data_IF_978784843484
#
_entry.id   IF_978784843484
#
_cell.length_a   1.000
_cell.length_b   1.000
_cell.length_c   1.000
_cell.angle_alpha   90.00
_cell.angle_beta   90.00
_cell.angle_gamma   90.00
#
_symmetry.space_group_name_H-M   'P 1'
#
loop_
_entity.id
_entity.type
_entity.pdbx_description
1 polymer ?
#
# COMPACT_ATOMS: atom_id res chain seq x y z
N UNK A 1 10.08 -14.15 4.49
CA UNK A 1 8.43 -13.94 4.06
C UNK A 1 7.64 -13.27 3.56
N UNK A 2 6.97 -13.54 2.17
CA UNK A 2 6.19 -12.61 1.70
C UNK A 2 5.01 -11.77 2.46
N UNK A 3 4.85 -11.18 2.63
CA UNK A 3 3.71 -10.51 3.46
C UNK A 3 3.53 -9.92 2.06
N UNK A 4 1.81 -10.59 2.23
CA UNK A 4 0.68 -10.29 0.84
C UNK A 4 -0.64 -8.91 1.39
N UNK A 5 -0.84 -8.14 0.84
CA UNK A 5 -2.32 -7.69 1.09
C UNK A 5 -3.75 -7.40 0.12
N UNK A 6 -4.78 -8.35 0.11
CA UNK A 6 -5.50 -8.24 -0.87
C UNK A 6 -6.58 -7.12 -1.14
N UNK A 7 -6.52 -6.76 -2.23
CA UNK A 7 -7.39 -5.51 -2.88
C UNK A 7 -8.40 -6.06 -4.10
N UNK A 8 -9.37 -6.12 -3.83
CA UNK A 8 -10.81 -6.44 -5.17
C UNK A 8 -9.75 -7.74 -5.47
N UNK A 9 -9.30 -9.04 -4.73
CA UNK A 9 -8.72 -10.11 -5.61
C UNK A 9 -7.38 -10.31 -6.09
N UNK A 10 -7.07 -8.64 -6.02
CA UNK A 10 -5.25 -8.64 -6.22
C UNK A 10 -4.69 -8.71 -4.95
N UNK A 11 -3.47 -9.68 -5.36
CA UNK A 11 -2.53 -9.79 -3.74
C UNK A 11 -1.25 -9.07 -4.48
N UNK A 12 -1.58 -8.10 -3.28
CA UNK A 12 -0.19 -7.01 -3.51
C UNK A 12 0.87 -7.52 -2.58
N UNK A 13 2.12 -7.89 -2.62
CA UNK A 13 3.15 -7.96 -2.41
C UNK A 13 4.15 -6.74 -1.78
N UNK A 14 3.84 -6.85 0.04
CA UNK A 14 4.28 -5.38 0.58
C UNK A 14 5.29 -5.45 0.87
N UNK A 15 6.40 -5.92 0.90
CA UNK A 15 8.14 -5.86 0.13
C UNK A 15 8.37 -5.20 -0.67
N UNK A 16 7.59 -5.05 -1.78
CA UNK A 16 8.21 -5.07 -2.85
C UNK A 16 7.54 -3.35 -3.10
N UNK A 17 6.77 -2.76 -2.32
CA UNK A 17 6.19 -1.63 -3.11
C UNK A 17 6.85 -0.52 -2.76
N UNK A 18 7.05 0.72 -3.58
CA UNK A 18 7.92 1.21 -3.69
C UNK A 18 7.32 2.98 -2.95
N UNK A 19 6.47 3.06 -3.92
CA UNK A 19 5.64 4.36 -3.95
C UNK A 19 4.04 3.90 -3.64
N UNK A 20 3.52 4.90 -2.69
CA UNK A 20 2.01 4.88 -2.63
C UNK A 20 1.55 6.16 -3.18
N UNK A 21 0.56 6.33 -3.92
CA UNK A 21 -0.02 7.53 -4.35
C UNK A 21 -1.47 7.51 -3.68
N UNK A 22 -1.85 8.89 -3.56
CA UNK A 22 -3.20 9.37 -2.50
C UNK A 22 -4.28 9.27 -3.64
N UNK A 23 -5.62 9.12 -2.77
CA UNK A 23 -6.91 9.06 -3.31
C UNK A 23 -7.03 10.39 -4.27
N UNK A 24 -7.42 10.34 -5.37
CA UNK A 24 -7.85 11.12 -6.44
C UNK A 24 -9.04 10.92 -7.00
N UNK A 25 -9.43 12.15 -7.54
CA UNK A 25 -10.85 11.87 -8.21
C UNK A 25 -10.35 12.07 -9.97
N UNK A 26 -10.78 11.13 -10.68
CA UNK A 26 -10.70 11.00 -11.76
C UNK A 26 -12.02 10.86 -12.55
N UNK A 27 -12.79 12.46 -13.15
CA UNK A 27 -14.18 11.98 -13.76
C UNK A 27 -15.00 11.87 -12.61
N UNK A 28 -15.76 10.54 -12.61
CA UNK A 28 -16.58 10.17 -12.56
C UNK A 28 -16.48 9.21 -11.07
N UNK A 29 -15.16 8.98 -11.08
CA UNK A 29 -14.74 8.01 -10.37
C UNK A 29 -13.33 8.25 -9.33
N UNK A 30 -13.32 7.38 -8.55
CA UNK A 30 -11.92 7.82 -7.51
C UNK A 30 -11.05 6.68 -7.61
N UNK A 31 -9.60 7.05 -7.89
CA UNK A 31 -8.73 6.60 -8.17
C UNK A 31 -7.39 6.75 -6.55
N UNK A 32 -6.54 5.27 -7.20
CA UNK A 32 -5.55 5.42 -6.28
C UNK A 32 -4.53 4.36 -6.91
N UNK A 33 -3.10 3.98 -6.27
CA UNK A 33 -2.37 3.29 -6.67
C UNK A 33 -0.97 3.20 -6.26
N UNK A 34 -0.16 2.07 -7.06
CA UNK A 34 1.26 2.36 -5.98
C UNK A 34 2.31 1.77 -7.03
N UNK A 35 3.54 2.14 -7.02
CA UNK A 35 4.60 1.15 -7.55
C UNK A 35 5.61 0.63 -7.10
N UNK A 36 6.10 -0.98 -7.28
CA UNK A 36 6.54 -1.83 -6.92
C UNK A 36 8.07 -1.40 -7.19
N UNK A 37 9.33 -1.76 -6.66
CA UNK A 37 10.24 -1.90 -6.89
C UNK A 37 10.57 -2.11 -8.54
N UNK A 38 10.55 -2.68 -9.15
CA UNK A 38 10.31 -3.48 -10.51
C UNK A 38 9.91 -2.54 -11.75
N UNK A 39 9.26 -1.58 -11.24
CA UNK A 39 8.66 -0.35 -12.24
C UNK A 39 7.33 -0.72 -12.53
N UNK A 40 6.74 -1.96 -11.94
CA UNK A 40 5.16 -2.21 -12.31
C UNK A 40 4.24 -1.29 -11.13
N UNK A 41 3.26 -0.92 -12.31
CA UNK A 41 2.30 -0.30 -11.46
C UNK A 41 0.99 -0.62 -11.25
N UNK A 42 0.23 -0.38 -10.38
CA UNK A 42 -0.88 -0.68 -10.21
C UNK A 42 -1.88 -0.01 -9.79
N UNK A 43 -3.46 0.18 -9.88
CA UNK A 43 -4.16 1.18 -10.22
C UNK A 43 -5.54 0.79 -9.54
N UNK A 44 -6.20 1.17 -8.98
CA UNK A 44 -7.62 0.78 -8.41
C UNK A 44 -8.76 1.45 -8.41
N UNK A 45 -9.94 1.64 -8.54
CA UNK A 45 -10.53 2.36 -9.34
C UNK A 45 -12.36 2.37 -8.77
N UNK A 46 -12.99 3.50 -7.94
CA UNK A 46 -13.65 2.83 -7.34
C UNK A 46 -14.85 3.92 -7.41
N UNK A 47 -16.28 3.89 -7.14
CA UNK A 47 -17.31 4.71 -7.06
C UNK A 47 -17.69 5.78 -6.49
N UNK A 48 -16.79 5.58 -4.93
CA UNK A 48 -16.82 6.79 -4.23
C UNK A 48 -15.47 6.75 -3.24
N UNK A 49 -15.54 8.15 -3.09
CA UNK A 49 -14.14 8.48 -2.36
C UNK A 49 -13.93 7.73 -1.06
N UNK A 50 -15.20 7.71 -0.20
CA UNK A 50 -15.57 6.69 1.18
C UNK A 50 -14.88 5.41 0.68
N UNK A 51 -15.25 4.50 -0.36
CA UNK A 51 -14.62 3.59 -0.64
C UNK A 51 -13.43 3.37 -1.09
N UNK A 52 -12.80 4.45 -1.90
CA UNK A 52 -11.27 4.44 -2.05
C UNK A 52 -10.24 4.58 -1.21
N UNK A 53 -10.65 5.79 -0.09
CA UNK A 53 -9.80 5.78 1.19
C UNK A 53 -10.25 4.72 2.00
N UNK A 54 -11.01 3.95 2.32
CA UNK A 54 -11.19 2.72 3.34
C UNK A 54 -10.04 1.83 2.44
N UNK A 55 -9.95 1.55 1.28
CA UNK A 55 -9.01 0.52 1.05
C UNK A 55 -7.22 1.09 0.94
N UNK A 56 -7.35 2.20 0.39
CA UNK A 56 -6.51 3.08 0.46
C UNK A 56 -5.72 2.97 1.93
N UNK A 57 -6.54 3.12 3.03
CA UNK A 57 -5.93 3.40 4.63
C UNK A 57 -5.23 2.24 5.10
N UNK A 58 -6.33 1.13 4.44
CA UNK A 58 -6.25 -0.19 5.04
C UNK A 58 -4.49 -0.53 4.28
N UNK A 59 -4.37 -0.39 3.29
CA UNK A 59 -3.59 -0.77 2.68
C UNK A 59 -2.00 -0.32 3.10
N UNK A 60 -2.11 1.40 3.35
CA UNK A 60 -0.97 2.18 4.06
C UNK A 60 -0.59 1.74 5.48
N UNK A 61 -2.34 1.40 6.08
CA UNK A 61 -2.03 0.97 7.65
C UNK A 61 -0.97 -0.52 7.24
N UNK A 62 -1.02 -1.63 6.58
CA UNK A 62 -0.30 -2.88 6.24
C UNK A 62 0.42 -2.51 6.09
N UNK A 63 0.96 -1.78 5.06
CA UNK A 63 2.29 -1.37 5.11
C UNK A 63 3.28 -0.35 5.78
N UNK A 64 2.61 0.06 6.66
CA UNK A 64 3.59 0.67 8.42
C UNK A 64 3.31 -0.41 9.01
N UNK A 65 2.80 -1.00 9.42
CA UNK A 65 3.00 -2.10 9.80
C UNK A 65 3.48 -3.07 10.06
N UNK A 66 3.51 -3.59 8.43
CA UNK A 66 5.25 -4.65 7.48
C UNK A 66 6.65 -4.13 7.80
N UNK A 67 6.89 -2.41 7.67
CA UNK A 67 8.26 -1.62 7.96
C UNK A 67 8.21 -1.74 9.30
N UNK A 68 7.61 -0.87 9.95
CA UNK A 68 7.51 -1.13 11.56
C UNK A 68 7.67 -2.79 12.48
N UNK A 69 7.51 -3.15 11.73
CA UNK A 69 7.89 -4.94 12.13
C UNK A 69 9.34 -4.80 11.51
N UNK A 70 9.34 -4.95 10.58
CA UNK A 70 10.83 -5.19 9.78
C UNK A 70 12.16 -4.10 9.81
N UNK A 71 11.30 -2.66 10.68
CA UNK A 71 12.68 -1.29 10.84
C UNK A 71 13.04 -1.92 12.51
N UNK A 72 12.47 -2.47 13.11
CA UNK A 72 12.27 -2.98 14.55
C UNK A 72 13.79 -4.14 14.73
N UNK A 73 14.57 -4.59 13.75
CA UNK A 73 15.81 -5.23 13.80
C UNK A 73 16.77 -4.71 13.45
N UNK A 74 17.14 -3.46 14.08
CA UNK A 74 18.11 -2.96 14.50
C UNK A 74 18.30 -2.52 16.09
N UNK A 75 18.30 -3.09 17.46
CA UNK A 75 18.57 -2.65 18.70
C UNK A 75 20.18 -2.11 18.50
N UNK A 76 20.11 -0.61 18.33
CA UNK A 76 21.25 0.04 19.35
C UNK A 76 21.92 -1.28 20.45
N UNK A 77 22.97 -1.66 19.99
CA UNK A 77 23.98 -1.95 21.12
C UNK A 77 24.41 -0.92 21.54
N UNK A 78 23.69 -1.14 23.22
CA UNK A 78 24.46 -0.18 24.10
C UNK A 78 25.87 -0.12 24.03
N UNK A 79 26.39 1.03 24.07
CA UNK A 79 28.10 0.95 24.48
C UNK A 79 28.23 2.30 25.59
#
# INVERSE_FOLDING_TARGET
MSAMFEIDGYLAVLPHVQNIYPVEQDKFYWCWGFKYISGVFEYFIYRSEKEALKIHNAFVDALNLYWKAHNKSVQPTAS
#
